data_IF_716484478384
#
_entry.id   IF_716484478384
#
_cell.length_a   1.000
_cell.length_b   1.000
_cell.length_c   1.000
_cell.angle_alpha   90.00
_cell.angle_beta   90.00
_cell.angle_gamma   90.00
#
_symmetry.space_group_name_H-M   'P 1'
#
loop_
_entity.id
_entity.type
_entity.pdbx_description
1 polymer ?
#
# COMPACT_ATOMS: atom_id res chain seq x y z
N UNK A 1 -28.85 -2.72 -3.36
CA UNK A 1 -28.19 -2.16 -1.39
C UNK A 1 -26.89 -2.00 -1.20
N UNK A 2 -25.87 -3.14 -1.63
CA UNK A 2 -24.41 -2.86 -2.06
C UNK A 2 -23.84 -1.13 -2.19
N UNK A 3 -24.99 -0.94 -3.90
CA UNK A 3 -24.44 0.33 -4.70
C UNK A 3 -24.69 1.74 -3.71
N UNK A 4 -25.66 1.77 -3.07
CA UNK A 4 -26.02 2.58 -2.12
C UNK A 4 -25.04 2.97 -0.77
N UNK A 5 -25.06 1.50 0.02
CA UNK A 5 -24.01 1.69 0.90
C UNK A 5 -22.94 2.21 0.35
N UNK A 6 -22.24 1.41 -0.50
CA UNK A 6 -20.86 2.11 -1.05
C UNK A 6 -21.05 3.60 -1.94
N UNK A 7 -22.14 4.28 -2.78
CA UNK A 7 -22.25 5.47 -2.80
C UNK A 7 -22.30 6.51 -1.56
N UNK A 8 -22.94 5.91 -0.55
CA UNK A 8 -23.34 6.81 0.67
C UNK A 8 -21.77 6.69 1.24
N UNK A 9 -20.94 5.54 1.28
CA UNK A 9 -19.34 5.78 1.95
C UNK A 9 -18.63 6.38 1.00
N UNK A 10 -18.28 6.44 -0.39
CA UNK A 10 -17.44 6.91 -1.07
C UNK A 10 -17.54 8.60 -1.05
N UNK A 11 -18.99 8.65 -1.03
CA UNK A 11 -19.49 10.37 -0.98
C UNK A 11 -19.04 11.20 0.56
N UNK A 12 -18.87 10.04 1.78
CA UNK A 12 -18.86 10.37 3.12
C UNK A 12 -16.97 10.40 3.36
N UNK A 13 -16.46 9.93 2.44
CA UNK A 13 -15.01 9.79 2.16
C UNK A 13 -14.68 10.23 0.63
N UNK A 14 -15.13 11.45 0.34
CA UNK A 14 -15.14 12.41 -0.95
C UNK A 14 -14.97 12.02 -2.22
N UNK A 15 -15.00 10.51 -2.67
CA UNK A 15 -14.63 9.62 -4.08
C UNK A 15 -15.76 10.24 -4.95
N UNK A 16 -15.06 10.92 -5.85
CA UNK A 16 -15.59 11.45 -6.99
C UNK A 16 -16.13 10.33 -8.08
N UNK A 17 -17.00 10.58 -8.88
CA UNK A 17 -17.12 9.76 -9.89
C UNK A 17 -16.25 9.54 -11.07
N UNK A 18 -16.10 8.30 -11.06
CA UNK A 18 -14.34 7.76 -11.95
C UNK A 18 -14.45 7.96 -13.35
N UNK A 19 -15.73 8.96 -14.00
CA UNK A 19 -15.76 9.21 -14.90
C UNK A 19 -15.36 10.98 -14.87
N UNK A 20 -15.13 11.36 -14.21
CA UNK A 20 -14.88 12.47 -14.40
C UNK A 20 -13.74 13.00 -14.31
N UNK A 21 -13.49 14.78 -15.31
CA UNK A 21 -12.19 15.28 -15.84
C UNK A 21 -11.74 15.32 -14.02
N UNK A 22 -10.79 15.19 -14.02
CA UNK A 22 -10.11 15.67 -12.61
C UNK A 22 -10.21 17.03 -12.28
N UNK A 23 -10.32 17.39 -11.17
CA UNK A 23 -10.39 18.74 -10.49
C UNK A 23 -9.23 19.29 -10.36
N UNK A 24 -8.71 20.30 -10.53
CA UNK A 24 -7.45 21.55 -10.29
C UNK A 24 -6.59 20.54 -9.32
N UNK A 25 -7.58 20.56 -8.26
CA UNK A 25 -7.09 20.15 -6.79
C UNK A 25 -6.42 18.53 -7.36
N UNK A 26 -6.76 17.46 -7.87
CA UNK A 26 -6.76 16.50 -8.19
C UNK A 26 -5.69 16.76 -9.69
N UNK A 27 -5.48 17.19 -10.15
CA UNK A 27 -4.19 17.02 -11.37
C UNK A 27 -3.49 17.97 -10.91
N UNK A 28 -3.47 18.61 -10.08
CA UNK A 28 -2.25 19.10 -9.02
C UNK A 28 -1.48 17.98 -8.11
N UNK A 29 -1.54 17.26 -7.45
CA UNK A 29 -1.72 15.73 -6.78
C UNK A 29 -1.11 14.91 -7.82
N UNK A 30 -1.76 14.95 -8.68
CA UNK A 30 -1.53 13.80 -10.02
C UNK A 30 -0.34 14.26 -10.23
N UNK A 31 0.36 15.47 -10.97
CA UNK A 31 1.52 16.00 -11.66
C UNK A 31 2.58 15.76 -10.32
N UNK A 32 2.32 15.84 -8.76
CA UNK A 32 3.71 15.79 -8.43
C UNK A 32 3.83 13.90 -8.08
N UNK A 33 2.47 13.38 -8.07
CA UNK A 33 2.63 12.02 -8.21
C UNK A 33 3.81 11.41 -9.28
N UNK A 34 3.04 11.64 -10.33
CA UNK A 34 4.26 11.83 -11.88
C UNK A 34 5.35 11.80 -11.74
N UNK A 35 5.52 13.28 -11.08
CA UNK A 35 7.68 13.82 -10.96
C UNK A 35 7.78 12.60 -9.99
N UNK A 36 7.67 12.22 -8.88
CA UNK A 36 8.10 11.67 -8.20
C UNK A 36 8.38 9.92 -8.39
N UNK A 37 7.18 9.40 -9.56
CA UNK A 37 8.00 8.01 -10.29
C UNK A 37 8.84 8.34 -11.48
N UNK A 38 9.06 9.49 -11.72
CA UNK A 38 10.31 9.66 -12.65
C UNK A 38 11.60 9.91 -12.10
N UNK A 39 11.84 10.19 -10.13
CA UNK A 39 13.20 9.96 -9.77
C UNK A 39 13.53 8.40 -9.24
N UNK A 40 14.80 8.87 -9.37
CA UNK A 40 15.36 7.52 -8.33
C UNK A 40 14.93 7.60 -7.20
N UNK A 41 15.28 6.31 -6.26
CA UNK A 41 14.50 5.94 -4.62
C UNK A 41 14.70 7.05 -4.11
N UNK A 42 16.39 7.58 -3.97
CA UNK A 42 16.61 9.12 -2.59
C UNK A 42 15.87 9.95 -3.08
N UNK A 43 15.68 10.50 -4.02
CA UNK A 43 15.01 12.06 -4.61
C UNK A 43 13.50 11.77 -3.96
N UNK A 44 13.23 10.25 -4.93
CA UNK A 44 11.61 10.37 -4.87
C UNK A 44 11.39 10.09 -3.31
N UNK A 45 11.70 9.71 -2.45
CA UNK A 45 11.53 9.28 -1.25
C UNK A 45 11.80 10.92 -0.63
N UNK A 46 12.32 11.77 -0.74
CA UNK A 46 12.84 12.66 -0.08
C UNK A 46 11.38 13.96 -0.53
N UNK A 47 10.97 13.77 -1.67
CA UNK A 47 10.12 14.44 -2.52
C UNK A 47 8.67 14.11 -1.74
N UNK A 48 8.06 12.64 -1.92
CA UNK A 48 7.13 12.67 -0.73
C UNK A 48 7.20 12.79 0.31
N UNK A 49 8.23 12.77 1.21
CA UNK A 49 8.34 13.28 2.67
C UNK A 49 7.58 14.72 2.99
N UNK A 50 8.50 15.38 1.93
CA UNK A 50 8.16 16.54 1.50
C UNK A 50 6.34 16.98 1.59
N UNK A 51 5.58 16.13 0.38
CA UNK A 51 4.28 16.39 0.30
C UNK A 51 3.43 15.86 1.49
N UNK A 52 4.14 14.96 2.00
CA UNK A 52 3.54 14.44 3.26
C UNK A 52 3.32 15.64 4.78
N UNK A 53 4.17 16.18 4.52
CA UNK A 53 4.71 17.44 5.61
C UNK A 53 3.46 18.70 5.01
N UNK A 54 3.09 18.70 3.78
CA UNK A 54 2.60 19.96 3.53
C UNK A 54 1.22 20.11 4.22
N UNK A 55 0.45 18.92 5.05
CA UNK A 55 -0.60 19.37 5.66
C UNK A 55 -0.33 19.82 6.90
N UNK A 56 1.00 20.05 7.55
CA UNK A 56 1.26 20.70 8.87
C UNK A 56 1.47 22.22 8.76
N UNK A 57 1.33 22.40 7.22
CA UNK A 57 1.27 24.01 6.64
C UNK A 57 0.49 25.08 6.83
N UNK A 58 -0.10 25.84 6.61
CA UNK A 58 -1.08 26.50 6.62
C UNK A 58 -1.79 26.38 4.95
N UNK A 59 -3.02 25.97 4.75
CA UNK A 59 -3.64 25.57 3.74
C UNK A 59 -4.04 26.79 2.49
N UNK A 60 -2.50 27.37 2.45
CA UNK A 60 -2.96 28.43 1.27
C UNK A 60 -1.76 28.40 -0.26
N UNK A 61 -2.18 29.48 -1.50
CA UNK A 61 -1.55 28.87 -2.34
C UNK A 61 0.14 29.29 -2.05
N UNK A 62 -0.31 30.58 -1.13
CA UNK A 62 0.96 30.82 -1.44
C UNK A 62 2.08 29.48 -0.40
N UNK A 63 1.63 28.44 0.18
CA UNK A 63 2.18 27.39 0.75
C UNK A 63 2.19 26.48 -0.63
N UNK A 64 1.26 26.53 -1.13
CA UNK A 64 1.58 25.38 -2.67
C UNK A 64 2.47 25.80 -3.31
N UNK A 65 2.78 27.45 -3.96
CA UNK A 65 3.59 27.62 -4.89
C UNK A 65 5.12 27.46 -4.17
N UNK A 66 5.22 27.96 -2.48
CA UNK A 66 6.44 27.82 -2.16
C UNK A 66 7.12 26.20 -1.87
N UNK A 67 6.13 24.97 -1.98
CA UNK A 67 6.45 23.91 -2.71
C UNK A 67 6.89 23.36 -3.62
N UNK A 68 5.95 24.15 -4.49
CA UNK A 68 6.61 23.74 -6.11
C UNK A 68 7.89 24.51 -6.12
N UNK A 69 8.30 25.64 -5.50
CA UNK A 69 9.76 26.62 -5.78
C UNK A 69 10.59 25.35 -4.57
N UNK A 70 10.15 25.09 -3.88
CA UNK A 70 11.32 24.09 -2.60
C UNK A 70 11.85 22.66 -3.46
N UNK A 71 10.69 22.28 -4.18
CA UNK A 71 10.53 20.59 -3.81
C UNK A 71 11.18 20.34 -5.34
N UNK A 72 11.02 21.36 -6.42
CA UNK A 72 10.95 20.75 -7.83
C UNK A 72 12.26 21.80 -8.04
N UNK A 73 13.61 21.80 -7.52
CA UNK A 73 14.29 22.55 -7.71
C UNK A 73 15.68 21.86 -8.69
N UNK A 74 15.43 19.92 -8.90
CA UNK A 74 16.21 19.37 -10.30
C UNK A 74 15.90 19.73 -11.36
N UNK A 75 16.61 20.36 -12.20
CA UNK A 75 16.46 20.77 -13.46
C UNK A 75 15.57 19.71 -14.83
N UNK A 76 15.98 18.39 -14.43
CA UNK A 76 15.44 17.33 -14.80
C UNK A 76 13.60 17.53 -14.49
N UNK A 77 13.05 18.03 -13.43
CA UNK A 77 11.78 18.08 -13.16
C UNK A 77 11.26 19.70 -13.64
N UNK A 78 11.74 20.37 -14.80
CA UNK A 78 11.43 21.67 -15.24
C UNK A 78 10.16 21.71 -15.76
N UNK A 79 10.08 20.76 -16.66
CA UNK A 79 8.58 20.36 -17.53
C UNK A 79 7.47 20.44 -16.30
N UNK A 80 7.47 19.70 -15.00
CA UNK A 80 6.71 19.05 -13.90
C UNK A 80 6.54 20.34 -13.38
N UNK A 81 7.61 21.40 -12.80
CA UNK A 81 7.63 22.76 -12.08
C UNK A 81 6.98 23.34 -12.84
N UNK A 82 6.92 23.60 -14.16
CA UNK A 82 5.54 24.63 -15.20
C UNK A 82 4.74 24.33 -15.16
N UNK A 83 4.32 22.63 -15.21
CA UNK A 83 3.16 22.25 -15.90
C UNK A 83 2.09 22.43 -13.69
N UNK A 84 2.61 22.19 -12.78
CA UNK A 84 2.33 22.71 -11.65
C UNK A 84 1.98 24.19 -11.27
N UNK A 85 2.96 25.01 -11.59
CA UNK A 85 2.46 26.35 -12.05
C UNK A 85 1.31 26.40 -12.84
N UNK A 86 1.19 25.86 -13.79
CA UNK A 86 -0.36 26.40 -14.61
C UNK A 86 -0.99 25.81 -13.70
N UNK A 87 -1.31 24.94 -13.32
CA UNK A 87 -2.01 24.46 -12.47
C UNK A 87 -2.68 24.94 -11.52
N UNK A 88 -1.65 25.24 -10.56
CA UNK A 88 -2.02 26.01 -9.02
C UNK A 88 -2.46 27.48 -10.00
N UNK A 89 -2.26 27.73 -11.16
CA UNK A 89 -2.00 29.29 -11.38
C UNK A 89 -3.88 29.40 -11.76
N UNK A 90 -4.99 27.83 -11.65
CA UNK A 90 -6.51 27.91 -12.67
C UNK A 90 -7.34 27.39 -11.48
N UNK A 91 -6.34 27.27 -10.48
CA UNK A 91 -6.79 26.97 -8.64
C UNK A 91 -7.86 28.03 -8.29
N UNK A 92 -8.98 27.64 -8.06
CA UNK A 92 -9.79 28.70 -6.95
C UNK A 92 -9.23 28.21 -5.59
N UNK A 93 -9.88 29.17 -4.80
CA UNK A 93 -9.61 28.82 -2.79
C UNK A 93 -10.32 27.64 -3.02
N UNK A 94 -11.45 27.34 -3.28
CA UNK A 94 -11.75 25.70 -2.68
C UNK A 94 -11.08 24.71 -3.35
N UNK A 95 -10.19 24.81 -4.60
CA UNK A 95 -9.10 23.75 -4.90
C UNK A 95 -7.96 23.37 -4.34
N UNK A 96 -7.48 24.63 -3.94
CA UNK A 96 -6.07 25.18 -2.88
C UNK A 96 -6.45 24.33 -1.52
N UNK A 97 -7.55 24.50 -0.97
CA UNK A 97 -8.01 24.14 0.18
C UNK A 97 -7.98 22.49 0.06
N UNK A 98 -8.73 21.82 -1.11
CA UNK A 98 -9.29 20.69 -1.15
C UNK A 98 -7.84 19.60 -1.45
N UNK A 99 -6.46 20.43 -2.11
CA UNK A 99 -5.44 19.77 -1.71
C UNK A 99 -4.75 19.53 -0.38
N UNK A 100 -5.08 20.41 0.56
CA UNK A 100 -4.62 20.16 2.07
C UNK A 100 -5.65 18.96 2.68
N UNK A 101 -6.96 18.96 2.47
CA UNK A 101 -8.02 17.91 2.88
C UNK A 101 -7.65 16.33 2.11
N UNK A 102 -6.80 16.52 1.08
CA UNK A 102 -6.56 14.94 0.75
C UNK A 102 -5.25 14.94 1.13
N UNK A 103 -4.51 15.90 1.56
CA UNK A 103 -3.03 15.70 1.88
C UNK A 103 -3.53 15.05 3.71
N UNK A 104 -4.02 15.77 4.01
CA UNK A 104 -4.82 15.85 5.65
C UNK A 104 -5.71 14.49 5.86
N UNK A 105 -6.32 13.81 4.88
CA UNK A 105 -7.48 12.44 4.88
C UNK A 105 -6.67 11.81 5.22
N UNK A 106 -7.11 10.72 5.66
CA UNK A 106 -6.90 8.98 5.41
C UNK A 106 -6.60 8.54 4.02
N UNK A 107 -5.31 8.38 3.68
CA UNK A 107 -5.29 8.35 2.04
C UNK A 107 -6.08 8.07 1.07
N UNK A 108 -6.81 9.35 0.43
CA UNK A 108 -7.82 8.77 -0.63
C UNK A 108 -7.26 8.22 -1.74
N UNK A 109 -7.25 7.19 -2.16
CA UNK A 109 -6.67 6.08 -3.24
C UNK A 109 -6.80 6.47 -4.66
N UNK A 110 -6.03 5.80 -5.87
CA UNK A 110 -6.24 5.96 -7.21
C UNK A 110 -6.22 7.08 -7.78
N UNK A 111 -4.83 7.23 -7.78
CA UNK A 111 -4.93 8.18 -9.23
C UNK A 111 -4.25 6.88 -10.66
N UNK A 112 -5.15 6.54 -11.19
CA UNK A 112 -5.13 5.60 -11.84
C UNK A 112 -4.38 5.84 -13.58
N UNK A 113 -3.16 7.01 -13.14
CA UNK A 113 -2.45 6.88 -13.78
C UNK A 113 -0.97 6.12 -14.12
N UNK A 114 -0.91 5.24 -13.24
CA UNK A 114 -0.22 4.24 -13.56
C UNK A 114 -0.46 3.01 -13.98
N UNK A 115 0.24 3.00 -15.03
CA UNK A 115 0.13 1.89 -15.98
C UNK A 115 -0.05 0.17 -15.20
N UNK A 116 0.28 0.41 -13.98
CA UNK A 116 0.81 -0.78 -12.97
C UNK A 116 -0.99 -0.92 -12.69
N UNK A 117 -2.00 -0.01 -12.29
CA UNK A 117 -2.68 -0.07 -11.83
C UNK A 117 -3.77 -0.76 -12.13
N UNK A 118 -3.57 -0.47 -13.55
CA UNK A 118 -4.70 -1.27 -14.57
C UNK A 118 -4.35 -3.02 -14.56
N UNK A 119 -3.34 -3.20 -14.67
CA UNK A 119 -3.13 -4.71 -14.17
C UNK A 119 -3.40 -4.99 -13.13
N UNK A 120 -2.89 -4.46 -12.13
CA UNK A 120 -3.81 -4.68 -10.75
C UNK A 120 -5.28 -4.83 -10.63
N UNK A 121 -6.02 -4.38 -11.28
CA UNK A 121 -7.48 -4.22 -11.16
C UNK A 121 -7.95 -5.13 -11.86
N UNK A 122 -6.92 -5.43 -12.98
CA UNK A 122 -7.12 -6.82 -13.96
C UNK A 122 -7.65 -8.19 -12.88
N UNK A 123 -6.47 -8.18 -12.14
CA UNK A 123 -5.76 -8.90 -11.89
C UNK A 123 -7.16 -9.26 -10.16
N UNK A 124 -7.14 -8.44 -9.52
CA UNK A 124 -7.30 -8.32 -8.08
C UNK A 124 -8.92 -8.64 -8.12
N UNK A 125 -9.70 -7.76 -9.51
CA UNK A 125 -11.30 -7.76 -9.35
C UNK A 125 -11.55 -9.09 -10.17
N UNK A 126 -10.51 -9.83 -11.04
CA UNK A 126 -10.61 -11.36 -11.45
C UNK A 126 -10.95 -12.16 -10.19
N UNK A 127 -9.48 -12.38 -9.43
CA UNK A 127 -9.23 -13.40 -8.83
C UNK A 127 -9.51 -13.32 -7.21
N UNK A 128 -9.69 -11.77 -6.78
CA UNK A 128 -9.83 -11.42 -5.26
C UNK A 128 -11.05 -11.09 -4.89
N UNK A 129 -11.20 -10.04 -5.28
CA UNK A 129 -12.48 -9.35 -4.78
C UNK A 129 -13.91 -10.23 -5.13
N UNK A 130 -13.89 -11.18 -5.80
CA UNK A 130 -15.11 -11.88 -5.92
C UNK A 130 -15.26 -12.62 -4.90
N UNK A 131 -14.25 -13.17 -4.31
CA UNK A 131 -14.27 -14.31 -3.16
C UNK A 131 -14.56 -13.54 -2.02
N UNK A 132 -14.15 -12.08 -1.99
CA UNK A 132 -13.64 -11.49 -0.48
C UNK A 132 -15.64 -10.85 -0.21
N UNK A 133 -15.38 -10.12 1.29
CA UNK A 133 -16.65 -9.52 1.32
C UNK A 133 -15.93 -8.28 1.81
N UNK A 134 -16.88 -6.97 1.83
CA UNK A 134 -16.27 -5.87 2.26
C UNK A 134 -17.13 -5.37 3.37
N UNK A 135 -18.27 -6.38 4.05
CA UNK A 135 -18.87 -6.28 5.03
C UNK A 135 -18.13 -6.54 6.15
N UNK A 136 -17.61 -8.25 5.87
CA UNK A 136 -16.51 -8.75 6.74
C UNK A 136 -15.39 -8.18 7.56
N UNK A 137 -14.91 -7.37 5.90
CA UNK A 137 -14.28 -6.38 6.00
C UNK A 137 -14.11 -5.33 7.38
N UNK A 138 -15.45 -5.09 7.41
CA UNK A 138 -15.84 -3.56 8.35
C UNK A 138 -16.08 -4.41 9.47
N UNK A 139 -16.52 -5.28 9.72
CA UNK A 139 -16.99 -5.92 10.94
C UNK A 139 -15.67 -6.67 11.60
N UNK A 140 -15.03 -7.39 10.99
CA UNK A 140 -13.55 -7.43 11.73
C UNK A 140 -12.78 -6.15 11.87
N UNK A 141 -12.64 -5.21 10.87
CA UNK A 141 -12.05 -4.49 11.63
C UNK A 141 -12.34 -3.37 13.44
N UNK A 142 -13.81 -3.33 13.41
CA UNK A 142 -14.89 -3.07 14.11
C UNK A 142 -14.63 -3.77 15.48
N UNK A 143 -13.95 -5.21 15.29
CA UNK A 143 -13.73 -6.04 16.52
C UNK A 143 -12.45 -5.66 17.12
N UNK A 144 -11.20 -5.32 16.11
CA UNK A 144 -10.24 -5.09 16.58
C UNK A 144 -10.05 -4.29 18.00
N UNK A 145 -9.13 -4.60 18.92
CA UNK A 145 -9.16 -3.72 20.52
C UNK A 145 -9.27 -2.38 20.70
N UNK A 146 -8.69 -1.97 19.33
CA UNK A 146 -8.11 -0.67 19.02
C UNK A 146 -9.12 0.28 17.39
N UNK A 147 -10.04 0.03 17.09
CA UNK A 147 -10.59 0.16 15.67
C UNK A 147 -9.95 1.01 14.83
N UNK A 148 -9.51 2.21 15.53
CA UNK A 148 -9.28 3.33 14.50
C UNK A 148 -7.94 2.57 14.19
N UNK A 149 -7.15 1.69 14.14
CA UNK A 149 -6.02 1.50 13.60
C UNK A 149 -6.47 0.35 12.32
N UNK A 150 -7.91 -0.03 12.68
CA UNK A 150 -8.10 -0.31 11.15
C UNK A 150 -8.88 0.33 9.62
N UNK A 151 -8.91 1.30 10.17
CA UNK A 151 -9.72 2.61 9.24
C UNK A 151 -9.12 2.99 7.97
N UNK A 152 -7.87 2.59 8.01
CA UNK A 152 -7.27 2.84 6.97
C UNK A 152 -7.18 1.64 5.89
N UNK A 153 -7.14 0.26 6.46
CA UNK A 153 -7.08 -0.69 5.82
C UNK A 153 -8.72 -0.66 5.36
N UNK A 154 -9.45 -0.93 5.90
CA UNK A 154 -11.39 -0.20 5.70
C UNK A 154 -11.02 0.44 4.48
N UNK A 155 -10.75 1.59 4.42
CA UNK A 155 -10.81 2.47 3.56
C UNK A 155 -9.91 2.23 1.78
N UNK A 156 -8.84 2.16 2.09
CA UNK A 156 -8.49 0.72 0.62
C UNK A 156 -8.45 -0.19 0.62
N UNK A 157 -9.66 -1.11 1.14
CA UNK A 157 -10.12 -2.01 0.39
C UNK A 157 -11.74 -1.41 -0.22
N UNK A 158 -12.38 -0.80 0.61
CA UNK A 158 -13.76 -0.20 0.03
C UNK A 158 -12.85 0.38 -1.23
N UNK A 159 -11.74 1.01 -1.56
CA UNK A 159 -11.71 1.68 -2.53
C UNK A 159 -11.39 0.76 -3.97
N UNK A 160 -10.25 -0.29 -3.62
CA UNK A 160 -10.71 -1.82 -4.42
C UNK A 160 -12.00 -2.13 -4.42
N UNK A 161 -13.11 -2.52 -3.77
CA UNK A 161 -14.59 -3.29 -4.00
C UNK A 161 -14.86 -2.09 -4.91
N UNK A 162 -14.93 -0.76 -4.50
CA UNK A 162 -15.66 -0.07 -5.74
C UNK A 162 -14.94 0.18 -7.08
N UNK A 163 -13.72 -0.05 -7.32
CA UNK A 163 -13.12 -0.30 -8.55
C UNK A 163 -13.54 -1.44 -9.42
N UNK A 164 -13.72 -2.56 -8.60
CA UNK A 164 -13.86 -3.89 -8.86
C UNK A 164 -15.24 -3.57 -9.17
N UNK A 165 -16.32 -3.02 -8.64
CA UNK A 165 -17.76 -3.20 -8.96
C UNK A 165 -18.00 -2.62 -10.32
N UNK A 166 -17.33 -1.79 -11.07
CA UNK A 166 -17.57 -1.24 -12.59
C UNK A 166 -15.97 -1.76 -13.33
N UNK A 167 -15.29 -2.63 -12.87
CA UNK A 167 -14.23 -3.13 -13.71
C UNK A 167 -14.56 -4.64 -14.33
N UNK A 168 -14.17 -4.43 -15.66
CA UNK A 168 -14.68 -5.76 -16.51
C UNK A 168 -13.70 -6.83 -16.93
N UNK A 169 -13.16 -7.21 -15.27
CA UNK A 169 -12.24 -8.07 -14.83
C UNK A 169 -13.32 -9.78 -15.22
N UNK A 170 -14.33 -9.87 -14.65
CA UNK A 170 -15.26 -10.74 -14.98
C UNK A 170 -14.82 -11.53 -13.41
N UNK A 171 -14.84 -13.50 -13.09
CA UNK A 171 -14.75 -13.80 -11.87
C UNK A 171 -13.99 -15.01 -12.02
N UNK A 172 -13.03 -15.45 -11.27
CA UNK A 172 -12.07 -16.44 -11.68
C UNK A 172 -12.85 -17.68 -11.50
N UNK A 173 -12.30 -18.98 -11.94
CA UNK A 173 -13.45 -20.24 -11.85
C UNK A 173 -13.11 -20.26 -9.80
N UNK A 174 -14.07 -21.21 -8.92
CA UNK A 174 -13.95 -21.19 -8.04
C UNK A 174 -12.87 -22.10 -7.18
N UNK A 175 -12.06 -22.85 -8.10
CA UNK A 175 -11.07 -22.99 -7.79
C UNK A 175 -9.94 -22.57 -7.11
N UNK A 176 -9.89 -20.80 -7.92
CA UNK A 176 -8.80 -19.76 -7.38
C UNK A 176 -8.82 -19.82 -6.14
N UNK A 177 -9.39 -19.81 -5.44
CA UNK A 177 -9.65 -19.81 -3.92
C UNK A 177 -9.48 -20.59 -3.16
N UNK A 178 -8.86 -21.80 -3.94
CA UNK A 178 -9.27 -23.03 -3.36
C UNK A 178 -7.55 -23.39 -2.28
N UNK A 179 -7.24 -23.89 -1.18
CA UNK A 179 -5.56 -24.04 -0.99
C UNK A 179 -4.75 -24.71 -1.60
N UNK A 180 -3.89 -24.26 -2.11
CA UNK A 180 -2.97 -25.23 -2.95
C UNK A 180 -2.34 -26.39 -2.20
N UNK A 181 -2.24 -27.59 -2.98
CA UNK A 181 -1.65 -28.45 -2.24
C UNK A 181 -0.62 -28.97 -3.07
N UNK A 182 0.75 -29.68 -2.35
CA UNK A 182 1.53 -29.68 -3.70
C UNK A 182 2.85 -30.50 -2.96
N UNK A 183 3.07 -31.58 -3.63
CA UNK A 183 4.47 -32.26 -2.51
C UNK A 183 5.88 -31.64 -3.04
N UNK A 184 5.78 -30.55 -3.98
CA UNK A 184 6.87 -29.61 -4.01
C UNK A 184 7.43 -29.15 -2.67
N UNK A 185 9.26 -29.74 -2.18
CA UNK A 185 9.88 -29.14 -1.19
C UNK A 185 9.35 -27.19 -1.22
N UNK A 186 8.73 -26.35 -0.26
CA UNK A 186 8.66 -25.37 -0.65
C UNK A 186 9.26 -24.65 0.93
N UNK A 187 9.80 -23.74 0.85
CA UNK A 187 10.47 -22.36 1.77
C UNK A 187 8.97 -21.72 2.55
N UNK A 188 8.96 -21.20 3.18
CA UNK A 188 7.84 -20.08 3.58
C UNK A 188 8.46 -18.90 4.83
N UNK A 189 8.30 -18.00 4.73
CA UNK A 189 9.00 -16.89 5.29
C UNK A 189 8.10 -16.14 5.59
N UNK A 190 8.00 -16.11 7.05
CA UNK A 190 6.80 -15.11 7.56
C UNK A 190 7.08 -14.14 8.85
N UNK A 191 6.64 -12.83 8.71
CA UNK A 191 6.92 -11.43 9.69
C UNK A 191 6.00 -12.29 10.37
N UNK A 192 6.54 -11.81 11.62
CA UNK A 192 5.12 -11.91 12.81
C UNK A 192 4.28 -10.50 12.82
N UNK A 193 4.78 -9.20 12.59
CA UNK A 193 3.73 -8.26 12.23
C UNK A 193 3.69 -7.59 10.55
N UNK A 194 4.05 -8.75 9.52
CA UNK A 194 3.01 -8.53 8.42
C UNK A 194 1.40 -8.19 8.32
N UNK A 195 1.28 -7.18 7.92
CA UNK A 195 -0.33 -6.78 7.99
C UNK A 195 -0.75 -6.66 6.64
N UNK A 196 0.02 -7.17 5.78
CA UNK A 196 -0.21 -7.03 4.83
C UNK A 196 -0.75 -9.19 3.84
N UNK A 197 -0.07 -9.32 4.50
CA UNK A 197 0.19 -11.28 4.07
C UNK A 197 0.49 -11.68 5.09
N UNK A 198 -0.69 -11.99 6.48
CA UNK A 198 -0.56 -12.40 7.64
C UNK A 198 0.10 -13.45 8.23
N UNK A 199 1.05 -13.55 8.99
CA UNK A 199 1.28 -15.35 9.38
C UNK A 199 0.43 -15.97 9.50
N UNK A 200 -1.03 -15.54 9.90
CA UNK A 200 -2.24 -16.50 9.68
C UNK A 200 -2.57 -17.52 8.52
N UNK A 201 -1.98 -16.89 7.42
CA UNK A 201 -1.93 -17.09 5.83
C UNK A 201 -0.99 -18.04 5.68
N UNK A 202 0.00 -17.82 6.51
CA UNK A 202 1.30 -18.54 6.29
C UNK A 202 1.04 -19.44 6.63
N UNK A 203 0.82 -19.88 7.97
CA UNK A 203 0.25 -21.18 8.68
C UNK A 203 -1.18 -21.80 7.72
N UNK A 204 -1.91 -21.40 7.00
CA UNK A 204 -2.93 -21.85 6.41
C UNK A 204 -2.24 -22.61 5.56
N UNK A 205 -1.53 -22.05 4.55
CA UNK A 205 -0.37 -22.76 3.06
C UNK A 205 0.20 -23.27 3.55
N UNK A 206 1.04 -23.62 4.61
CA UNK A 206 2.02 -24.40 5.73
C UNK A 206 1.00 -26.39 5.43
N UNK A 207 -0.19 -25.72 6.13
CA UNK A 207 -1.32 -27.13 6.43
C UNK A 207 -1.16 -27.84 5.02
N UNK A 208 -1.14 -27.19 3.82
CA UNK A 208 -1.70 -28.14 2.56
C UNK A 208 0.02 -28.26 1.95
N UNK A 209 1.00 -28.09 2.51
CA UNK A 209 2.09 -28.73 1.61
C UNK A 209 2.87 -28.87 2.64
N UNK A 210 2.87 -30.79 2.31
CA UNK A 210 3.41 -32.09 3.66
C UNK A 210 5.03 -31.44 3.31
N UNK A 211 5.87 -30.92 2.59
CA UNK A 211 6.88 -30.99 2.71
C UNK A 211 7.59 -29.29 2.76
N UNK A 212 6.64 -28.64 3.24
CA UNK A 212 7.58 -27.34 3.20
C UNK A 212 7.96 -27.03 4.44
N UNK A 213 9.19 -25.79 4.42
CA UNK A 213 9.37 -25.45 5.71
C UNK A 213 8.93 -24.06 6.43
N UNK A 214 8.60 -23.72 7.42
CA UNK A 214 7.67 -22.01 7.96
C UNK A 214 9.08 -21.73 8.49
N UNK A 215 9.52 -21.00 8.14
CA UNK A 215 10.39 -20.22 9.13
C UNK A 215 9.41 -18.69 9.62
N UNK A 216 9.46 -18.53 10.53
CA UNK A 216 8.84 -17.43 11.46
C UNK A 216 9.92 -16.12 11.58
N UNK A 217 9.72 -14.66 11.18
CA UNK A 217 10.43 -13.85 11.14
C UNK A 217 10.05 -12.82 12.38
N UNK A 218 10.89 -12.76 13.58
CA UNK A 218 10.41 -11.88 14.19
C UNK A 218 10.69 -10.55 14.52
N UNK A 219 9.80 -9.52 14.70
CA UNK A 219 9.83 -8.03 14.77
C UNK A 219 10.26 -7.68 13.06
N UNK A 220 9.38 -8.93 12.46
CA UNK A 220 9.33 -8.43 10.97
C UNK A 220 8.03 -7.89 10.30
N UNK A 221 8.00 -7.08 9.71
CA UNK A 221 6.78 -6.98 8.89
C UNK A 221 6.83 -7.96 7.45
N UNK A 222 6.08 -6.78 6.03
CA UNK A 222 6.18 -7.45 5.39
C UNK A 222 7.80 -7.94 4.35
N UNK A 223 7.44 -8.76 3.55
CA UNK A 223 8.95 -8.66 2.56
C UNK A 223 10.39 -8.99 3.90
N UNK A 224 10.32 -10.28 4.25
CA UNK A 224 11.20 -10.41 5.02
C UNK A 224 12.59 -10.54 4.56
N UNK A 225 12.93 -10.96 3.47
CA UNK A 225 14.53 -11.30 2.50
C UNK A 225 14.54 -9.44 1.92
N UNK A 226 13.73 -8.58 2.15
CA UNK A 226 14.20 -7.39 1.47
C UNK A 226 14.82 -7.02 2.97
N UNK A 227 13.84 -6.67 4.06
CA UNK A 227 14.74 -6.20 5.39
C UNK A 227 15.63 -6.38 6.35
N UNK A 228 15.68 -8.11 5.98
CA UNK A 228 16.34 -9.17 6.63
C UNK A 228 17.49 -10.17 6.11
N UNK A 229 18.13 -9.20 4.80
CA UNK A 229 18.78 -9.66 3.97
C UNK A 229 19.77 -10.63 4.29
N UNK A 230 20.51 -10.87 5.73
CA UNK A 230 21.71 -11.60 6.01
C UNK A 230 21.38 -12.93 6.30
N UNK A 231 20.34 -13.32 7.40
CA UNK A 231 20.03 -14.49 7.73
C UNK A 231 19.14 -15.04 6.53
N UNK A 232 17.93 -14.15 5.96
CA UNK A 232 17.17 -14.49 5.59
C UNK A 232 17.78 -15.25 4.22
N UNK A 233 18.75 -14.54 3.67
CA UNK A 233 19.31 -14.97 2.26
C UNK A 233 19.83 -15.87 1.98
N UNK A 234 20.86 -16.58 3.36
CA UNK A 234 21.23 -17.37 4.04
C UNK A 234 20.63 -18.97 3.85
N UNK A 235 19.48 -18.67 4.71
CA UNK A 235 18.34 -19.38 4.74
C UNK A 235 17.83 -20.36 3.37
N UNK A 236 17.60 -19.37 2.23
CA UNK A 236 17.13 -19.13 1.13
C UNK A 236 18.09 -19.93 0.01
N UNK A 237 19.36 -19.52 -0.01
CA UNK A 237 20.23 -20.18 -0.71
C UNK A 237 20.79 -22.09 -0.30
N UNK A 238 20.78 -22.08 1.14
CA UNK A 238 20.99 -23.53 1.69
C UNK A 238 19.63 -24.19 1.16
N UNK A 239 19.01 -23.72 0.87
CA UNK A 239 17.17 -24.45 0.76
C UNK A 239 17.44 -24.67 -0.31
N UNK A 240 17.80 -24.22 -1.50
CA UNK A 240 18.01 -23.99 -2.62
C UNK A 240 19.04 -24.81 -3.24
N UNK A 241 20.29 -24.85 -2.55
CA UNK A 241 21.04 -26.01 -2.39
C UNK A 241 20.88 -27.53 -2.15
N UNK A 242 19.70 -27.37 -1.19
CA UNK A 242 19.38 -28.81 -0.63
C UNK A 242 18.04 -28.97 -0.24
N UNK A 243 16.77 -28.85 -1.25
CA UNK A 243 15.35 -28.48 -0.86
C UNK A 243 14.82 -29.26 -0.12
N UNK A 244 15.51 -30.60 0.35
CA UNK A 244 14.49 -31.97 0.82
C UNK A 244 14.82 -31.81 2.27
N UNK A 245 15.41 -30.34 2.97
CA UNK A 245 15.85 -30.48 4.67
C UNK A 245 15.28 -28.65 4.95
N UNK A 246 14.76 -28.76 5.75
CA UNK A 246 14.47 -27.32 6.17
C UNK A 246 16.14 -26.56 6.55
N UNK A 247 16.35 -25.96 6.31
CA UNK A 247 18.26 -25.27 6.29
C UNK A 247 17.90 -24.50 7.98
N UNK A 248 19.28 -24.40 8.74
CA UNK A 248 19.28 -24.13 10.13
C UNK A 248 19.06 -22.80 9.53
N UNK A 249 17.33 -21.92 10.48
CA UNK A 249 17.11 -20.91 11.07
C UNK A 249 17.62 -19.77 12.15
N UNK A 250 18.34 -20.62 13.32
CA UNK A 250 18.82 -20.14 14.50
C UNK A 250 18.95 -18.55 14.16
N UNK A 251 19.64 -18.27 13.07
CA UNK A 251 20.00 -16.86 13.14
C UNK A 251 19.06 -15.38 13.02
N UNK A 252 17.74 -15.96 12.91
CA UNK A 252 16.09 -15.08 12.70
C UNK A 252 16.36 -14.39 14.61
N UNK A 253 17.21 -15.42 15.54
CA UNK A 253 16.98 -14.94 17.03
C UNK A 253 17.69 -13.70 17.43
N UNK A 254 18.70 -12.86 16.16
CA UNK A 254 19.17 -11.62 16.53
C UNK A 254 18.14 -10.80 16.11
N UNK A 255 16.97 -11.31 15.68
CA UNK A 255 16.09 -10.43 14.90
C UNK A 255 15.28 -9.75 16.47
N UNK A 256 15.24 -10.52 17.37
CA UNK A 256 14.91 -9.59 18.91
C UNK A 256 15.69 -8.50 19.59
N UNK A 257 14.58 -7.49 19.76
CA UNK A 257 15.82 -6.65 20.66
C UNK A 257 16.15 -7.13 21.69
N UNK A 258 17.49 -6.30 21.88
CA UNK A 258 18.32 -6.56 22.87
C UNK A 258 17.76 -5.19 23.95
N UNK A 259 16.94 -5.30 25.33
CA UNK A 259 16.65 -4.52 26.11
C UNK A 259 17.75 -4.32 27.15
N UNK A 260 18.00 -2.94 26.71
CA UNK A 260 19.32 -2.64 27.31
C UNK A 260 18.72 -0.83 28.18
N UNK A 261 18.92 -1.39 29.72
CA UNK A 261 18.77 -0.31 30.38
C UNK A 261 19.52 1.01 30.20
N UNK A 262 19.64 2.21 30.09
CA UNK A 262 19.85 3.59 29.65
C UNK A 262 20.89 3.46 30.69
N UNK A 263 22.23 3.66 30.56
CA UNK A 263 23.20 3.83 31.62
C UNK A 263 22.83 4.90 32.63
N UNK A 264 23.42 4.54 33.78
CA UNK A 264 22.83 5.22 34.81
C UNK A 264 23.38 6.63 35.26
N UNK A 265 22.83 7.93 35.32
CA UNK A 265 23.64 9.12 34.99
C UNK A 265 23.24 9.45 36.95
#
# INVERSE_FOLDING_TARGET
MLRRVVQTFLQQIGIGDPGAALTPAQAFLSEVTFAINQLSTGPANELTVRLLLLDQLPATRATLAQFVDRAFTDPALADEQASLRQILATMTDADVAAVFDYLAGPLQVANPTSSNEFMYYSVECNESAPFQSFERTIETALELEIPALGLNTVASLGQIFAVCEIWPGGRAPSYANLPVSSEIPTLIFAGTYDMQTPLSWNKQAFVTLPNAGLVIVPMSGHGVLTYHPECITQISNDFMANPGYLPDDRCVAAYYPEWALPDAT
#
